data_IF_161183097436
#
_entry.id   IF_161183097436
#
_cell.length_a   1.000
_cell.length_b   1.000
_cell.length_c   1.000
_cell.angle_alpha   90.00
_cell.angle_beta   90.00
_cell.angle_gamma   90.00
#
_symmetry.space_group_name_H-M   'P 1'
#
loop_
_entity.id
_entity.type
_entity.pdbx_description
1 polymer ?
#
# COMPACT_ATOMS: atom_id res chain seq x y z
N UNK A 1 50.27 56.55 -0.63
CA UNK A 1 50.23 54.92 -0.67
C UNK A 1 49.07 54.65 -0.15
N UNK A 2 48.08 54.21 -0.55
CA UNK A 2 46.42 54.18 0.25
C UNK A 2 46.49 52.60 -0.45
N UNK A 3 46.20 52.22 0.99
CA UNK A 3 45.90 50.30 0.51
C UNK A 3 44.17 50.70 1.12
N UNK A 4 43.48 50.23 0.05
CA UNK A 4 41.78 50.10 -0.33
C UNK A 4 41.75 48.28 0.50
N UNK A 5 41.02 48.03 1.45
CA UNK A 5 39.91 46.87 2.24
C UNK A 5 39.14 46.63 0.91
N UNK A 6 39.29 45.79 0.52
CA UNK A 6 37.99 45.03 -0.50
C UNK A 6 37.17 43.96 1.44
N UNK A 7 36.35 44.64 1.11
CA UNK A 7 34.89 43.97 1.90
C UNK A 7 34.67 43.33 1.46
N UNK A 8 34.87 41.76 0.94
CA UNK A 8 34.05 40.48 0.09
C UNK A 8 32.42 40.50 1.00
N UNK A 9 31.23 40.67 0.22
CA UNK A 9 29.93 40.40 1.06
C UNK A 9 29.50 38.97 1.24
N UNK A 10 29.44 38.95 2.56
CA UNK A 10 28.88 37.56 3.05
C UNK A 10 27.25 37.25 2.20
N UNK A 11 27.34 36.54 1.18
CA UNK A 11 26.04 35.81 1.05
C UNK A 11 25.48 35.23 2.50
N UNK A 12 24.95 35.72 3.17
CA UNK A 12 23.86 34.85 3.94
C UNK A 12 22.83 34.01 2.76
N UNK A 13 23.46 32.49 2.90
CA UNK A 13 22.39 31.66 2.89
C UNK A 13 21.28 31.49 3.40
N UNK A 14 20.26 32.19 2.66
CA UNK A 14 18.50 32.31 3.65
C UNK A 14 18.33 30.86 3.27
N UNK A 15 18.54 30.50 4.82
CA UNK A 15 17.79 28.95 4.84
C UNK A 15 16.53 28.91 3.93
N UNK A 16 16.05 28.51 3.18
CA UNK A 16 14.48 28.26 3.05
C UNK A 16 13.74 27.22 4.63
N UNK A 17 13.38 27.63 5.01
CA UNK A 17 12.43 26.70 5.76
C UNK A 17 11.91 26.28 5.22
N UNK A 18 12.32 24.69 5.14
CA UNK A 18 11.39 23.33 4.63
C UNK A 18 10.03 23.37 4.91
N UNK A 19 8.89 23.18 4.79
CA UNK A 19 7.34 23.36 5.31
C UNK A 19 8.05 21.84 6.32
N UNK A 20 7.14 21.94 7.68
CA UNK A 20 6.77 21.14 8.28
C UNK A 20 6.35 20.11 8.24
N UNK A 21 7.41 18.51 7.50
CA UNK A 21 7.07 17.22 7.67
C UNK A 21 7.04 17.16 9.23
N UNK A 22 5.66 16.04 9.18
CA UNK A 22 5.31 15.34 10.68
C UNK A 22 6.67 14.48 11.24
N UNK A 23 6.91 15.02 12.19
CA UNK A 23 8.43 14.42 13.29
C UNK A 23 8.21 12.98 12.99
N UNK A 24 9.38 12.20 11.79
CA UNK A 24 9.34 10.87 11.80
C UNK A 24 8.75 9.55 12.99
N UNK A 25 9.22 9.86 14.23
CA UNK A 25 8.85 9.33 15.50
C UNK A 25 7.00 9.20 15.71
N UNK A 26 6.55 10.14 15.21
CA UNK A 26 5.27 10.67 15.57
C UNK A 26 4.80 9.72 14.03
N UNK A 27 4.93 10.19 12.70
CA UNK A 27 4.80 9.24 11.52
C UNK A 27 4.71 7.70 11.45
N UNK A 28 5.26 7.23 12.53
CA UNK A 28 5.91 5.80 12.74
C UNK A 28 4.69 5.10 13.51
N UNK A 29 4.63 6.35 14.85
CA UNK A 29 3.61 6.04 15.86
C UNK A 29 2.14 5.80 14.91
N UNK A 30 1.96 6.96 14.35
CA UNK A 30 0.83 6.53 13.71
C UNK A 30 0.88 5.41 12.81
N UNK A 31 1.36 4.94 11.85
CA UNK A 31 1.11 3.49 11.15
C UNK A 31 1.40 2.77 12.03
N UNK A 32 1.55 2.39 13.51
CA UNK A 32 1.82 1.39 13.79
C UNK A 32 0.64 1.42 15.07
N UNK A 33 -0.18 2.77 14.76
CA UNK A 33 -1.97 2.48 15.55
C UNK A 33 -2.67 2.18 14.68
N UNK A 34 -2.33 2.88 13.24
CA UNK A 34 -3.45 2.55 12.48
C UNK A 34 -3.35 0.56 12.27
N UNK A 35 -2.37 0.40 12.16
CA UNK A 35 -2.26 -1.33 11.61
C UNK A 35 -2.62 -2.05 12.68
N UNK A 36 -2.64 -1.38 14.12
CA UNK A 36 -3.57 -1.89 15.33
C UNK A 36 -4.79 -1.87 15.13
N UNK A 37 -5.55 -0.91 15.26
CA UNK A 37 -6.80 -0.88 14.75
C UNK A 37 -7.66 -1.05 13.33
N UNK A 38 -6.50 -1.53 12.47
CA UNK A 38 -7.59 -1.69 10.89
C UNK A 38 -6.54 -2.88 10.35
N UNK A 39 -6.00 -3.96 11.13
CA UNK A 39 -5.25 -4.91 10.82
C UNK A 39 -4.23 -5.82 11.68
N UNK A 40 -5.39 -6.47 12.35
CA UNK A 40 -4.83 -7.18 13.66
C UNK A 40 -3.80 -8.38 13.92
N UNK A 41 -4.22 -9.07 12.38
CA UNK A 41 -3.22 -10.40 12.31
C UNK A 41 -1.75 -9.46 12.24
N UNK A 42 -1.48 -8.43 10.93
CA UNK A 42 -0.32 -8.16 10.57
C UNK A 42 0.54 -7.22 11.80
N UNK A 43 -0.37 -6.77 12.55
CA UNK A 43 0.08 -6.11 13.97
C UNK A 43 0.66 -7.01 15.07
N UNK A 44 0.03 -8.04 15.37
CA UNK A 44 0.49 -9.04 16.23
C UNK A 44 1.48 -9.56 15.59
N UNK A 45 1.36 -9.81 14.14
CA UNK A 45 2.69 -10.89 13.44
C UNK A 45 3.75 -9.85 13.69
N UNK A 46 3.60 -8.20 13.45
CA UNK A 46 4.92 -7.39 13.78
C UNK A 46 5.55 -7.95 15.03
N UNK A 47 5.11 -7.91 15.75
CA UNK A 47 5.78 -7.79 17.13
C UNK A 47 6.40 -9.33 17.64
N UNK A 48 6.47 -10.20 16.75
CA UNK A 48 7.35 -10.91 16.95
C UNK A 48 8.55 -10.72 15.77
N UNK A 49 8.91 -10.04 15.11
CA UNK A 49 9.96 -8.94 14.59
C UNK A 49 10.63 -8.17 15.47
N UNK A 50 12.32 -8.30 15.24
CA UNK A 50 13.08 -7.55 16.03
C UNK A 50 12.43 -5.96 15.98
N UNK A 51 12.61 -5.37 17.09
CA UNK A 51 12.36 -4.04 17.32
C UNK A 51 12.83 -3.12 16.60
N UNK A 52 14.06 -3.12 16.34
CA UNK A 52 14.53 -1.97 15.16
C UNK A 52 13.73 -1.97 13.67
N UNK A 53 13.17 -3.03 13.56
CA UNK A 53 12.80 -3.23 11.93
C UNK A 53 10.57 -2.97 12.26
N UNK A 54 10.64 -3.45 13.15
CA UNK A 54 8.98 -2.79 13.45
C UNK A 54 8.13 -1.71 12.74
N UNK A 55 9.23 -0.55 12.65
CA UNK A 55 8.57 0.53 12.16
C UNK A 55 8.22 0.64 10.71
N UNK A 56 9.08 -0.23 9.87
CA UNK A 56 9.44 -0.30 8.51
C UNK A 56 8.20 -1.48 8.17
N UNK A 57 8.38 -2.55 9.16
CA UNK A 57 6.65 -3.23 8.71
C UNK A 57 5.51 -2.77 8.88
N UNK A 58 5.50 -1.64 9.97
CA UNK A 58 4.24 -0.79 10.26
C UNK A 58 4.32 0.32 9.02
N UNK A 59 4.68 0.74 8.48
CA UNK A 59 4.97 2.26 7.47
C UNK A 59 4.35 1.32 6.08
N UNK A 60 4.86 0.24 6.00
CA UNK A 60 4.46 -0.89 4.72
C UNK A 60 3.24 -0.92 4.67
N UNK A 61 2.46 -1.80 6.11
CA UNK A 61 1.20 -2.10 6.57
C UNK A 61 0.41 -1.00 6.12
N UNK A 62 0.75 -0.13 7.10
CA UNK A 62 -0.08 1.67 6.49
C UNK A 62 -0.21 1.81 5.54
N UNK A 63 0.54 1.98 4.41
CA UNK A 63 0.60 2.10 2.88
C UNK A 63 -0.17 1.05 2.84
N UNK A 64 0.14 -0.07 2.80
CA UNK A 64 -1.13 -0.87 2.25
C UNK A 64 -2.65 -1.24 2.62
N UNK A 65 -2.95 -0.75 3.96
CA UNK A 65 -3.93 -0.04 4.60
C UNK A 65 -4.96 1.00 3.54
N UNK A 66 -3.93 2.14 3.53
CA UNK A 66 -4.66 3.70 2.60
C UNK A 66 -4.49 3.44 1.63
N UNK A 67 -3.95 2.67 0.84
CA UNK A 67 -4.68 2.25 -0.58
C UNK A 67 -5.63 0.94 -0.78
N UNK A 68 -5.59 0.39 0.01
CA UNK A 68 -7.13 -1.12 0.00
C UNK A 68 -7.84 -0.04 0.35
N UNK A 69 -8.52 0.72 1.10
CA UNK A 69 -9.46 1.38 2.14
C UNK A 69 -9.80 3.21 0.97
N UNK A 70 -8.93 3.13 -0.30
CA UNK A 70 -9.60 4.25 -0.85
C UNK A 70 -11.51 4.04 -2.25
N UNK A 71 -11.12 2.73 -2.26
CA UNK A 71 -12.63 2.38 -2.67
C UNK A 71 -13.97 2.45 -1.43
N UNK A 72 -13.65 2.75 -0.38
CA UNK A 72 -14.63 2.73 0.26
C UNK A 72 -14.49 4.03 0.91
N UNK A 73 -14.12 5.16 0.21
CA UNK A 73 -13.69 6.31 0.63
C UNK A 73 -14.24 7.02 -0.33
N UNK A 74 -14.77 6.83 -1.50
CA UNK A 74 -15.39 7.14 -2.68
C UNK A 74 -16.79 6.39 -3.18
N UNK A 75 -17.36 7.50 -3.87
CA UNK A 75 -18.54 6.57 -4.14
C UNK A 75 -18.67 6.32 -5.99
N UNK A 76 -17.69 7.14 -6.46
CA UNK A 76 -17.58 7.19 -7.87
C UNK A 76 -15.90 7.19 -8.20
N UNK A 77 -15.73 5.95 -9.33
CA UNK A 77 -13.89 5.78 -9.38
C UNK A 77 -13.61 6.80 -9.64
N UNK A 78 -13.25 7.72 -10.31
CA UNK A 78 -12.62 9.27 -10.34
C UNK A 78 -11.82 9.82 -9.77
N UNK A 79 -12.69 10.12 -7.97
CA UNK A 79 -11.93 10.57 -7.08
C UNK A 79 -11.00 9.44 -6.57
N UNK A 80 -11.46 8.36 -6.71
CA UNK A 80 -10.23 6.96 -5.96
C UNK A 80 -9.27 6.88 -7.37
N UNK A 81 -9.10 7.01 -7.88
CA UNK A 81 -8.13 7.07 -9.38
C UNK A 81 -7.13 8.52 -8.89
N UNK A 82 -7.78 9.68 -8.62
CA UNK A 82 -6.98 10.64 -8.26
C UNK A 82 -6.03 10.55 -7.02
N UNK A 83 -6.49 9.45 -6.16
CA UNK A 83 -5.95 9.54 -5.05
C UNK A 83 -4.90 8.67 -5.11
N UNK A 84 -5.44 7.54 -5.72
CA UNK A 84 -4.33 6.53 -5.95
C UNK A 84 -3.15 6.70 -7.04
N UNK A 85 -3.28 7.67 -8.26
CA UNK A 85 -2.59 8.51 -8.70
C UNK A 85 -1.65 9.59 -8.10
N UNK A 86 -1.78 10.28 -6.45
CA UNK A 86 -1.38 10.97 -5.45
C UNK A 86 0.07 9.66 -5.27
N UNK A 87 -0.90 8.88 -4.60
CA UNK A 87 -0.18 7.95 -4.36
C UNK A 87 1.49 7.47 -4.99
N UNK A 88 1.20 7.11 -6.49
CA UNK A 88 1.95 6.94 -7.61
C UNK A 88 2.92 8.05 -7.84
N UNK A 89 2.55 9.52 -7.74
CA UNK A 89 3.68 10.57 -7.84
C UNK A 89 4.47 10.71 -6.90
N UNK A 90 3.99 10.71 -5.68
CA UNK A 90 4.59 10.38 -4.43
C UNK A 90 6.10 9.48 -4.79
N UNK A 91 5.61 8.32 -4.61
CA UNK A 91 6.59 7.63 -5.01
C UNK A 91 7.67 7.48 -6.20
N UNK A 92 7.30 8.46 -7.32
CA UNK A 92 7.75 8.71 -8.56
C UNK A 92 8.62 9.78 -7.96
N UNK A 93 8.23 10.64 -6.84
CA UNK A 93 9.34 11.38 -6.53
C UNK A 93 8.85 13.09 -7.03
N UNK A 94 7.36 12.56 -7.57
CA UNK A 94 6.69 14.05 -8.52
C UNK A 94 5.75 14.49 -7.57
N UNK A 95 5.53 14.72 -6.53
CA UNK A 95 4.77 14.93 -5.55
C UNK A 95 3.82 15.85 -5.81
N UNK A 96 2.19 15.53 -6.58
CA UNK A 96 1.66 17.10 -6.59
C UNK A 96 0.62 17.46 -4.86
N UNK A 97 0.81 18.41 -4.86
CA UNK A 97 0.07 18.91 -3.37
C UNK A 97 0.79 18.75 -2.09
N UNK A 98 0.61 18.88 -1.17
CA UNK A 98 0.71 18.97 0.52
C UNK A 98 1.06 17.18 0.83
N UNK A 99 2.15 16.68 1.07
CA UNK A 99 2.73 15.40 0.87
C UNK A 99 3.22 15.95 2.26
N UNK A 100 3.18 16.75 3.41
CA UNK A 100 4.16 17.27 4.34
C UNK A 100 3.63 16.79 5.56
N UNK A 101 1.87 16.93 5.33
CA UNK A 101 1.31 16.51 6.54
C UNK A 101 0.74 14.73 6.50
N UNK A 102 0.93 14.21 5.71
CA UNK A 102 1.09 12.57 5.40
C UNK A 102 1.46 12.20 6.42
N UNK A 103 1.31 11.51 7.50
CA UNK A 103 2.44 10.64 8.32
C UNK A 103 2.49 9.12 7.86
N UNK A 104 1.70 8.30 6.88
CA UNK A 104 1.94 7.25 6.14
C UNK A 104 2.92 7.41 5.25
N UNK A 105 2.52 8.43 4.39
CA UNK A 105 3.48 8.68 3.28
C UNK A 105 4.90 9.24 3.81
N UNK A 106 5.23 10.13 4.92
CA UNK A 106 6.34 10.25 5.37
C UNK A 106 7.40 8.81 5.77
N UNK A 107 6.75 8.24 6.51
CA UNK A 107 7.31 6.80 7.10
C UNK A 107 7.22 5.70 5.92
N UNK A 108 6.99 5.54 4.87
CA UNK A 108 7.04 5.11 3.75
C UNK A 108 8.36 5.56 3.52
N UNK A 109 8.48 7.02 3.12
CA UNK A 109 9.47 7.32 1.90
C UNK A 109 10.81 7.12 2.68
N UNK A 110 10.72 7.02 4.09
CA UNK A 110 12.15 6.90 4.95
C UNK A 110 11.98 5.37 5.35
N UNK A 111 11.21 4.85 5.03
CA UNK A 111 11.22 3.17 5.00
C UNK A 111 11.75 2.71 4.06
N UNK A 112 11.78 3.16 2.81
CA UNK A 112 11.48 3.22 1.60
C UNK A 112 13.69 3.36 1.46
N UNK A 113 14.02 4.67 1.62
CA UNK A 113 15.39 5.26 1.57
C UNK A 113 16.52 4.01 2.86
N UNK A 114 15.62 4.21 3.66
CA UNK A 114 16.50 3.42 4.81
C UNK A 114 16.49 1.76 4.10
N UNK A 115 15.40 1.00 4.02
CA UNK A 115 15.97 -0.49 3.35
C UNK A 115 15.84 -0.40 1.69
N UNK A 116 16.64 0.64 1.39
CA UNK A 116 16.60 0.39 -0.46
C UNK A 116 15.37 -0.74 -1.17
N UNK A 117 13.91 -0.20 -0.68
CA UNK A 117 12.89 -1.07 -1.05
C UNK A 117 12.55 -0.21 -2.62
N UNK A 118 12.60 -1.44 -3.47
CA UNK A 118 12.69 -1.01 -5.05
C UNK A 118 10.63 -0.32 -5.09
N UNK A 119 10.72 0.51 -5.98
CA UNK A 119 9.40 1.10 -6.12
C UNK A 119 8.16 0.54 -7.10
N UNK A 120 8.93 0.02 -7.89
CA UNK A 120 7.77 -1.15 -8.93
C UNK A 120 7.26 -2.06 -7.90
N UNK A 121 7.22 -2.98 -7.07
CA UNK A 121 6.23 -3.40 -6.11
C UNK A 121 5.22 -3.26 -5.64
N UNK A 122 5.67 -1.14 -4.92
CA UNK A 122 4.56 -0.45 -4.60
C UNK A 122 3.87 0.19 -5.43
N UNK A 123 4.42 0.73 -6.49
CA UNK A 123 3.45 0.92 -7.93
C UNK A 123 2.03 0.24 -8.58
N UNK A 124 3.14 -0.93 -8.81
CA UNK A 124 1.96 -2.08 -8.88
C UNK A 124 1.22 -2.87 -7.83
N UNK A 125 1.09 -2.33 -6.60
CA UNK A 125 -0.13 -2.90 -5.66
C UNK A 125 -0.87 -1.56 -5.59
N UNK A 126 -0.67 -0.09 -6.45
CA UNK A 126 -1.97 0.53 -6.86
C UNK A 126 -2.62 0.74 -7.87
N UNK A 127 -1.35 -0.26 -9.06
CA UNK A 127 -2.20 -0.51 -10.48
C UNK A 127 -3.37 -1.39 -10.10
N UNK A 128 -2.50 -2.59 -9.05
CA UNK A 128 -3.49 -3.46 -8.72
C UNK A 128 -5.10 -3.53 -8.16
N UNK A 129 -4.93 -2.29 -7.29
CA UNK A 129 -6.22 -1.62 -6.50
C UNK A 129 -6.97 -0.75 -7.37
N UNK A 130 -6.38 -0.37 -8.53
CA UNK A 130 -7.17 0.23 -9.45
C UNK A 130 -8.08 -0.46 -10.20
N UNK A 131 -8.15 -1.80 -9.63
CA UNK A 131 -9.66 -2.82 -10.17
C UNK A 131 -10.92 -2.31 -9.04
N UNK A 132 -10.09 -2.45 -7.73
CA UNK A 132 -11.54 -2.24 -6.81
C UNK A 132 -12.12 -0.97 -7.22
N UNK A 133 -11.82 0.17 -8.14
CA UNK A 133 -12.77 1.33 -7.54
C UNK A 133 -13.96 0.83 -8.96
N UNK A 134 -13.71 0.01 -9.33
CA UNK A 134 -15.30 -0.52 -10.76
C UNK A 134 -15.37 -1.78 -9.85
N UNK A 135 -16.81 -1.99 -10.69
CA UNK A 135 -17.65 -3.01 -10.04
C UNK A 135 -17.79 -4.20 -11.37
N UNK A 136 -16.50 -4.14 -11.79
CA UNK A 136 -16.47 -5.36 -12.80
C UNK A 136 -16.28 -6.74 -12.22
N UNK A 137 -16.43 -8.04 -12.76
CA UNK A 137 -16.19 -9.36 -12.18
C UNK A 137 -14.65 -9.50 -12.05
N UNK A 138 -13.69 -10.04 -11.50
CA UNK A 138 -12.93 -10.56 -11.83
C UNK A 138 -12.50 -11.73 -12.63
N UNK A 139 -11.84 -11.49 -14.02
CA UNK A 139 -12.46 -12.26 -15.16
C UNK A 139 -12.22 -13.40 -15.13
N UNK A 140 -11.18 -13.82 -14.67
CA UNK A 140 -10.39 -15.73 -14.10
C UNK A 140 -9.32 -16.02 -13.17
N UNK A 141 -9.52 -17.17 -12.68
CA UNK A 141 -8.48 -17.52 -11.73
C UNK A 141 -7.11 -16.97 -11.62
N UNK A 142 -6.77 -16.77 -12.95
CA UNK A 142 -5.37 -16.32 -13.20
C UNK A 142 -5.41 -15.10 -12.89
N UNK A 143 -6.24 -13.94 -13.29
CA UNK A 143 -6.56 -12.85 -12.95
C UNK A 143 -6.37 -12.31 -11.55
N UNK A 144 -7.54 -13.21 -10.83
CA UNK A 144 -7.52 -12.92 -9.19
C UNK A 144 -6.15 -13.62 -8.86
N UNK A 145 -5.26 -14.38 -9.46
CA UNK A 145 -3.81 -14.80 -9.01
C UNK A 145 -2.87 -13.63 -8.93
N UNK A 146 -3.04 -12.98 -9.97
CA UNK A 146 -2.27 -11.98 -10.49
C UNK A 146 -2.32 -10.91 -9.45
N UNK A 147 -3.81 -10.43 -9.08
CA UNK A 147 -4.16 -9.61 -8.19
C UNK A 147 -3.78 -9.54 -6.98
N UNK A 148 -3.69 -10.69 -6.53
CA UNK A 148 -3.38 -11.64 -5.00
C UNK A 148 -1.69 -11.20 -5.35
N UNK A 149 -0.78 -11.90 -6.15
CA UNK A 149 0.40 -11.38 -6.41
C UNK A 149 0.56 -9.94 -6.03
N UNK A 150 -0.22 -8.98 -6.75
CA UNK A 150 0.51 -7.77 -6.53
C UNK A 150 -0.15 -6.80 -5.53
N UNK A 151 -0.67 -7.29 -4.65
CA UNK A 151 -1.56 -6.85 -3.79
C UNK A 151 -1.10 -7.76 -2.74
N UNK A 152 -0.74 -8.76 -2.77
CA UNK A 152 -0.02 -9.40 -1.14
C UNK A 152 1.23 -10.27 -1.35
N UNK A 153 1.95 -10.73 -2.16
CA UNK A 153 2.56 -11.46 -2.49
C UNK A 153 3.90 -10.64 -2.43
N UNK A 154 3.40 -9.26 -3.06
CA UNK A 154 4.68 -8.19 -3.35
C UNK A 154 4.72 -7.55 -1.88
N UNK A 155 4.11 -7.07 -1.26
CA UNK A 155 4.14 -7.20 0.30
C UNK A 155 4.86 -7.56 1.41
N UNK A 156 4.43 -9.25 0.81
CA UNK A 156 5.36 -10.02 1.89
C UNK A 156 6.53 -10.05 1.52
N UNK A 157 6.87 -9.98 0.57
CA UNK A 157 8.60 -9.78 -0.40
C UNK A 157 9.00 -8.79 -0.02
N UNK A 158 8.64 -7.50 0.61
CA UNK A 158 8.91 -6.15 0.52
C UNK A 158 9.32 -6.30 2.26
N UNK A 159 8.42 -6.56 3.01
CA UNK A 159 8.63 -7.08 4.47
C UNK A 159 9.42 -8.23 4.88
N UNK A 160 9.99 -9.05 4.20
CA UNK A 160 11.22 -9.79 4.11
C UNK A 160 12.42 -9.05 3.51
N UNK A 161 12.35 -8.08 2.83
CA UNK A 161 13.90 -6.65 2.97
C UNK A 161 13.99 -6.19 3.91
N UNK A 162 12.80 -5.76 4.28
CA UNK A 162 13.02 -4.99 5.90
C UNK A 162 13.49 -5.62 6.79
N UNK A 163 13.17 -6.95 6.89
CA UNK A 163 13.95 -8.13 8.23
C UNK A 163 14.78 -8.15 7.49
N UNK A 164 15.74 -8.35 6.75
CA UNK A 164 16.55 -8.71 5.90
C UNK A 164 17.55 -7.40 6.16
N UNK A 165 17.12 -5.88 7.07
CA UNK A 165 17.77 -5.30 7.08
C UNK A 165 17.91 -4.14 5.48
N UNK A 166 17.43 -4.51 4.67
CA UNK A 166 17.69 -3.66 3.43
C UNK A 166 18.10 -4.89 2.13
N UNK A 167 18.49 -5.99 2.92
CA UNK A 167 19.25 -7.26 1.65
C UNK A 167 17.96 -8.09 1.05
N UNK A 168 18.38 -8.40 0.08
CA UNK A 168 16.65 -9.60 -0.49
C UNK A 168 17.47 -10.52 -0.07
N UNK A 169 16.73 -11.43 0.78
CA UNK A 169 16.76 -12.58 1.48
C UNK A 169 16.89 -13.84 0.51
N UNK A 170 15.91 -13.47 -0.55
CA UNK A 170 15.16 -14.79 -1.85
C UNK A 170 14.23 -15.23 -1.24
N UNK A 171 13.63 -16.41 -1.82
CA UNK A 171 12.78 -16.64 -1.59
C UNK A 171 10.88 -16.01 -2.49
N UNK A 172 10.95 -15.77 -3.19
CA UNK A 172 10.86 -14.96 -4.17
C UNK A 172 9.55 -16.54 -4.56
N UNK A 173 9.46 -17.27 -4.74
CA UNK A 173 8.51 -18.58 -4.70
C UNK A 173 7.27 -18.94 -3.90
N UNK A 174 8.19 -18.71 -2.31
CA UNK A 174 7.90 -19.05 -1.24
C UNK A 174 6.91 -17.67 -0.99
N UNK A 175 7.37 -16.37 -0.99
CA UNK A 175 6.83 -15.39 -0.49
C UNK A 175 5.13 -14.96 -1.82
N UNK A 176 5.49 -15.75 -3.18
CA UNK A 176 4.14 -15.87 -4.44
C UNK A 176 2.95 -16.27 -3.42
N UNK A 177 3.79 -17.85 -3.03
CA UNK A 177 2.75 -18.66 -2.87
C UNK A 177 2.18 -18.29 -1.58
N UNK A 178 2.83 -17.89 -0.75
CA UNK A 178 2.18 -17.21 0.57
C UNK A 178 1.32 -16.05 0.74
N UNK A 179 1.29 -15.49 -0.20
CA UNK A 179 1.01 -14.12 -0.75
C UNK A 179 -0.46 -14.20 -1.09
N UNK A 180 -0.41 -15.37 -2.14
CA UNK A 180 -2.06 -15.64 -2.73
C UNK A 180 -2.11 -16.77 -1.93
N UNK A 181 -2.12 -17.23 -1.42
CA UNK A 181 -2.46 -17.98 -0.06
C UNK A 181 -3.98 -17.25 1.29
N UNK A 182 -2.58 -15.83 1.40
CA UNK A 182 -2.67 -14.65 2.64
C UNK A 182 -4.23 -14.39 1.83
N UNK A 183 -4.42 -13.70 0.66
CA UNK A 183 -5.20 -12.88 0.01
C UNK A 183 -6.48 -13.58 -0.25
N UNK A 184 -5.88 -15.18 -0.87
CA UNK A 184 -7.50 -15.85 -1.13
C UNK A 184 -8.02 -15.85 -0.08
N UNK A 185 -7.72 -16.46 1.21
CA UNK A 185 -8.22 -16.41 2.54
C UNK A 185 -8.94 -15.44 3.01
N UNK A 186 -8.31 -13.83 2.90
CA UNK A 186 -8.95 -12.55 3.13
C UNK A 186 -10.02 -12.03 2.26
N UNK A 187 -9.98 -12.90 1.36
CA UNK A 187 -11.15 -12.65 0.17
C UNK A 187 -12.56 -13.60 0.45
N UNK A 188 -12.14 -14.85 0.87
CA UNK A 188 -12.95 -15.79 1.38
C UNK A 188 -13.99 -15.34 2.54
N UNK A 189 -12.78 -14.89 3.51
CA UNK A 189 -13.28 -14.18 4.95
C UNK A 189 -14.42 -13.16 4.60
N UNK A 190 -13.79 -12.06 3.79
CA UNK A 190 -14.55 -10.99 3.38
C UNK A 190 -16.22 -11.01 2.59
N UNK A 191 -15.88 -12.03 2.20
CA UNK A 191 -16.88 -12.40 0.73
C UNK A 191 -18.72 -12.22 0.96
N UNK A 192 -18.98 -12.25 1.99
CA UNK A 192 -20.32 -11.83 2.36
C UNK A 192 -20.09 -10.40 2.73
N UNK A 193 -18.93 -9.54 3.19
CA UNK A 193 -19.25 -8.19 3.12
C UNK A 193 -19.01 -7.51 1.80
N UNK A 194 -18.20 -7.95 1.16
CA UNK A 194 -17.81 -7.70 -0.34
C UNK A 194 -19.46 -7.86 -1.40
N UNK A 195 -20.02 -8.47 -1.19
CA UNK A 195 -21.38 -9.42 -1.79
C UNK A 195 -22.42 -8.06 -1.45
N UNK A 196 -22.51 -7.91 -0.43
CA UNK A 196 -23.32 -6.85 0.61
C UNK A 196 -22.94 -5.19 -0.64
N UNK A 197 -21.59 -5.28 -0.40
CA UNK A 197 -21.34 -4.11 -1.25
C UNK A 197 -21.21 -3.93 -2.50
N UNK A 198 -21.84 -5.24 -3.31
CA UNK A 198 -21.63 -4.97 -4.79
C UNK A 198 -20.23 -5.49 -5.42
N UNK A 199 -19.67 -5.88 -4.97
CA UNK A 199 -18.13 -6.28 -4.59
C UNK A 199 -18.19 -8.16 -4.70
N UNK A 200 -17.50 -8.25 -6.18
CA UNK A 200 -17.58 -9.99 -6.26
C UNK A 200 -16.36 -10.28 -6.80
N UNK A 201 -15.01 -10.55 -6.17
CA UNK A 201 -13.62 -11.25 -6.64
C UNK A 201 -13.46 -12.45 -6.70
N UNK A 202 -14.75 -12.89 -6.65
CA UNK A 202 -14.77 -14.99 -7.40
C UNK A 202 -15.04 -14.58 -8.89
N UNK A 203 -14.11 -15.28 -9.30
CA UNK A 203 -13.63 -15.17 -11.12
C UNK A 203 -14.62 -15.73 -11.94
N UNK A 204 -15.63 -14.46 -12.84
CA UNK A 204 -16.25 -15.02 -13.79
C UNK A 204 -16.32 -16.61 -14.22
N UNK A 205 -15.04 -16.67 -15.25
CA UNK A 205 -14.83 -17.91 -15.70
C UNK A 205 -15.51 -19.10 -14.22
N UNK A 206 -15.11 -19.10 -13.16
CA UNK A 206 -15.40 -20.13 -12.52
C UNK A 206 -16.88 -20.19 -11.97
N UNK A 207 -17.40 -18.90 -11.76
CA UNK A 207 -18.85 -19.05 -11.42
C UNK A 207 -19.73 -18.72 -12.87
N UNK A 208 -19.71 -19.11 -13.92
CA UNK A 208 -20.38 -19.30 -15.38
C UNK A 208 -20.05 -20.93 -15.07
N UNK A 209 -19.44 -21.47 -14.67
CA UNK A 209 -18.72 -23.25 -14.60
C UNK A 209 -19.76 -23.58 -13.47
N UNK A 210 -20.42 -23.23 -12.84
CA UNK A 210 -21.18 -23.20 -11.68
C UNK A 210 -22.54 -23.09 -11.87
N UNK A 211 -22.40 -22.47 -12.75
CA UNK A 211 -24.13 -22.23 -12.81
C UNK A 211 -24.48 -20.72 -12.37
N UNK A 212 -23.78 -20.23 -11.95
CA UNK A 212 -24.05 -19.32 -10.51
C UNK A 212 -23.40 -17.66 -11.30
N UNK A 213 -24.27 -16.67 -11.10
CA UNK A 213 -23.72 -15.06 -12.12
C UNK A 213 -23.93 -14.05 -10.46
N UNK A 214 -22.40 -13.00 -10.95
CA UNK A 214 -22.32 -11.62 -10.02
C UNK A 214 -23.49 -11.50 -9.18
N UNK A 215 -24.71 -11.23 -10.44
CA UNK A 215 -26.26 -10.98 -9.79
C UNK A 215 -26.81 -11.98 -8.47
N UNK A 216 -26.31 -12.83 -8.65
CA UNK A 216 -26.93 -13.95 -7.86
C UNK A 216 -26.29 -13.82 -6.48
N UNK A 217 -25.03 -13.40 -6.59
CA UNK A 217 -24.28 -13.58 -5.32
C UNK A 217 -24.83 -11.93 -4.63
N UNK A 218 -24.92 -11.11 -5.60
CA UNK A 218 -25.20 -9.41 -4.57
C UNK A 218 -26.18 -9.96 -4.32
N UNK A 219 -27.54 -10.56 -5.03
CA UNK A 219 -28.62 -10.55 -4.06
C UNK A 219 -29.25 -11.44 -3.22
N UNK A 220 -27.89 -12.27 -3.18
CA UNK A 220 -28.24 -13.02 -2.04
C UNK A 220 -28.84 -14.69 -2.36
N UNK A 221 -28.93 -14.60 -3.44
CA UNK A 221 -29.33 -15.88 -3.96
C UNK A 221 -28.35 -17.31 -4.25
N UNK A 222 -29.04 -18.14 -3.40
CA UNK A 222 -27.93 -19.11 -3.59
C UNK A 222 -28.33 -19.93 -4.52
N UNK A 223 -27.35 -20.52 -5.12
CA UNK A 223 -27.33 -21.54 -6.05
C UNK A 223 -27.55 -23.03 -5.63
N UNK A 224 -28.40 -23.92 -6.39
CA UNK A 224 -28.57 -25.15 -5.96
C UNK A 224 -27.17 -26.35 -5.22
#
# INVERSE_FOLDING_TARGET
MTGRSGTTPQIQSERRDDPVSAPLPDAYAHCAALVREQDQDRYIATLYAPEARRHGLFALYAFSLEIARVRALVSEPLPGEVRLQWWRDLLEGQPNGEVQGHPVAAALLDTMKRYRLPIAPLTGLIDARTFDLYDDPMPSLRDLEGYAGETSSALIRLACIVLAGGRDPGGATACGHAGVAYALTGLMRAFPWHAAEGQVYLPADILSRNGVTRDDIVRGRGGP
#
